data_IF_397976776719
#
_entry.id   IF_397976776719
#
_cell.length_a   1.000
_cell.length_b   1.000
_cell.length_c   1.000
_cell.angle_alpha   90.00
_cell.angle_beta   90.00
_cell.angle_gamma   90.00
#
_symmetry.space_group_name_H-M   'P 1'
#
loop_
_entity.id
_entity.type
_entity.pdbx_description
1 polymer ?
#
# COMPACT_ATOMS: atom_id res chain seq x y z
N UNK A 1 -0.63 -4.30 -13.06
CA UNK A 1 -1.06 -2.92 -13.45
C UNK A 1 -1.67 -2.92 -14.68
N UNK A 2 -1.32 -3.76 -15.65
CA UNK A 2 -1.49 -4.00 -17.29
C UNK A 2 -2.69 -3.34 -17.73
N UNK A 3 -4.24 -3.65 -16.99
CA UNK A 3 -4.95 -3.03 -17.15
C UNK A 3 -5.70 -1.25 -17.17
N UNK A 4 -4.76 -1.06 -15.82
CA UNK A 4 -5.14 1.01 -15.97
C UNK A 4 -4.01 1.25 -16.97
N UNK A 5 -2.95 0.43 -17.23
CA UNK A 5 -1.95 1.23 -18.09
C UNK A 5 -2.47 1.44 -19.60
N UNK A 6 -3.81 0.74 -19.60
CA UNK A 6 -4.21 0.97 -21.04
C UNK A 6 -5.24 1.78 -21.31
N UNK A 7 -5.61 2.26 -20.26
CA UNK A 7 -6.52 3.98 -20.27
C UNK A 7 -5.84 4.69 -19.66
N UNK A 8 -4.75 4.44 -18.89
CA UNK A 8 -4.01 5.61 -18.44
C UNK A 8 -2.25 5.50 -18.84
N UNK A 9 -1.77 5.41 -19.64
CA UNK A 9 -0.17 4.68 -20.34
C UNK A 9 0.75 5.81 -19.67
N UNK A 10 0.78 7.35 -19.69
CA UNK A 10 1.18 8.01 -18.95
C UNK A 10 1.31 8.06 -17.20
N UNK A 11 0.55 7.37 -16.81
CA UNK A 11 0.31 7.04 -15.33
C UNK A 11 -0.23 8.51 -14.67
N UNK A 12 -0.69 9.30 -15.54
CA UNK A 12 -1.04 10.52 -14.49
C UNK A 12 -2.29 10.90 -13.50
N UNK A 13 -2.97 9.53 -13.79
CA UNK A 13 -4.51 9.60 -13.06
C UNK A 13 -3.88 8.34 -12.43
N UNK A 14 -3.17 7.25 -12.27
CA UNK A 14 -3.45 6.33 -11.45
C UNK A 14 -2.33 6.85 -9.95
N UNK A 15 -3.11 6.13 -9.10
CA UNK A 15 -2.57 5.98 -7.22
C UNK A 15 -2.96 4.30 -7.22
N UNK A 16 -1.39 4.07 -6.34
CA UNK A 16 -1.07 2.30 -6.01
C UNK A 16 -1.58 2.32 -4.56
N UNK A 17 -2.19 1.35 -4.19
CA UNK A 17 -2.49 1.80 -2.84
C UNK A 17 -2.14 -0.18 -2.23
N UNK A 18 -1.29 -0.26 -1.78
CA UNK A 18 -0.77 -0.98 -0.79
C UNK A 18 -0.96 -1.82 0.14
N UNK A 19 -1.52 -3.40 0.14
CA UNK A 19 -2.48 -3.40 0.94
C UNK A 19 -1.45 -4.85 1.46
N UNK A 20 -1.51 -5.41 2.66
CA UNK A 20 -1.13 -6.38 3.29
C UNK A 20 0.56 -6.56 3.29
N UNK A 21 0.99 -5.38 3.61
CA UNK A 21 2.39 -5.09 3.78
C UNK A 21 3.12 -5.61 5.04
N UNK A 22 2.38 -6.24 6.33
CA UNK A 22 2.89 -6.56 7.70
C UNK A 22 2.99 -8.19 7.45
N UNK A 23 2.31 -8.99 6.05
CA UNK A 23 3.21 -10.03 5.97
C UNK A 23 4.42 -10.15 5.03
N UNK A 24 5.03 -8.77 4.57
CA UNK A 24 6.16 -9.00 3.72
C UNK A 24 7.32 -8.65 4.39
N UNK A 25 8.42 -9.27 3.89
CA UNK A 25 9.55 -9.10 4.06
C UNK A 25 10.45 -8.11 4.51
N UNK A 26 11.53 -7.75 4.84
CA UNK A 26 12.51 -6.58 5.44
C UNK A 26 12.46 -6.13 4.34
N UNK A 27 12.01 -5.60 3.08
CA UNK A 27 12.68 -4.84 1.88
C UNK A 27 11.04 -4.47 1.24
N UNK A 28 10.01 -4.32 1.78
CA UNK A 28 8.50 -3.61 1.08
C UNK A 28 8.84 -2.38 0.69
N UNK A 29 9.49 -1.56 2.20
CA UNK A 29 9.81 -0.15 1.84
C UNK A 29 10.10 0.32 1.14
N UNK A 30 11.71 0.11 0.99
CA UNK A 30 12.35 0.21 -0.05
C UNK A 30 11.85 0.29 -1.87
N UNK A 31 10.76 -0.93 -1.87
CA UNK A 31 10.49 -1.30 -3.48
C UNK A 31 9.19 0.12 -3.34
N UNK A 32 8.71 0.06 -2.22
CA UNK A 32 7.66 1.18 -2.11
C UNK A 32 8.08 2.67 -2.79
N UNK A 33 9.27 2.80 -2.13
CA UNK A 33 10.09 4.11 -2.71
C UNK A 33 10.27 4.06 -4.40
N UNK A 34 10.13 2.90 -5.08
CA UNK A 34 9.67 3.31 -6.49
C UNK A 34 11.30 3.39 -7.48
N UNK A 35 12.26 3.07 -6.60
CA UNK A 35 13.64 2.90 -7.16
C UNK A 35 14.02 2.02 -7.89
N UNK A 36 14.56 2.29 -8.97
CA UNK A 36 15.36 1.12 -9.78
C UNK A 36 15.00 0.52 -11.30
N UNK A 37 15.30 -0.29 -11.84
CA UNK A 37 14.81 -1.06 -13.55
C UNK A 37 13.56 -1.79 -13.16
N UNK A 38 12.26 -0.86 -14.16
CA UNK A 38 10.84 -1.50 -14.18
C UNK A 38 10.09 -0.86 -13.25
N UNK A 39 10.90 0.29 -12.40
CA UNK A 39 9.54 1.34 -11.89
C UNK A 39 8.92 2.01 -12.83
N UNK A 40 7.84 2.43 -11.91
CA UNK A 40 6.61 3.34 -12.74
C UNK A 40 7.06 4.46 -11.85
N UNK A 41 6.37 5.97 -12.64
CA UNK A 41 6.39 6.92 -12.56
C UNK A 41 5.05 7.45 -12.15
N UNK A 42 4.51 7.50 -10.82
CA UNK A 42 2.93 7.53 -10.75
C UNK A 42 2.92 8.88 -10.17
N UNK A 43 2.25 9.67 -11.03
CA UNK A 43 2.11 11.30 -10.54
C UNK A 43 1.10 11.63 -9.44
N UNK A 44 0.35 10.74 -8.96
CA UNK A 44 -0.34 10.36 -8.02
C UNK A 44 0.58 9.74 -6.43
N UNK A 45 1.46 8.99 -6.90
CA UNK A 45 1.78 8.23 -6.23
C UNK A 45 1.75 6.85 -5.78
N UNK A 46 2.20 6.21 -4.85
CA UNK A 46 1.88 5.15 -4.13
C UNK A 46 1.63 5.72 -2.57
N UNK A 47 0.41 4.80 -2.04
CA UNK A 47 0.23 4.49 -0.80
C UNK A 47 0.04 3.29 0.05
N UNK A 48 1.13 3.13 0.96
CA UNK A 48 0.66 1.58 1.70
C UNK A 48 -0.13 1.97 2.56
N UNK A 49 -0.88 0.63 2.80
CA UNK A 49 -2.24 0.99 4.23
C UNK A 49 -1.70 -0.51 4.53
N UNK A 50 -1.94 -0.64 6.25
CA UNK A 50 -2.14 -1.64 7.19
C UNK A 50 -3.86 -2.23 7.26
N UNK A 51 -3.85 -3.36 6.78
CA UNK A 51 -5.09 -3.49 6.80
C UNK A 51 -5.66 -4.67 8.06
N UNK A 52 -6.46 -4.93 8.22
CA UNK A 52 -6.92 -5.87 9.11
C UNK A 52 -6.65 -7.34 8.81
N UNK A 53 -5.96 -8.12 9.81
CA UNK A 53 -6.40 -9.25 9.81
C UNK A 53 -7.07 -10.00 10.41
N UNK A 54 -6.77 -11.01 10.42
CA UNK A 54 -8.40 -12.15 10.42
C UNK A 54 -8.87 -12.00 12.16
N UNK A 55 -8.29 -12.50 12.55
CA UNK A 55 -8.30 -11.94 14.46
C UNK A 55 -8.78 -10.99 14.50
N UNK A 56 -8.30 -9.67 13.69
CA UNK A 56 -9.14 -8.30 13.98
C UNK A 56 -10.37 -8.53 13.65
N UNK A 57 -10.51 -8.80 12.67
CA UNK A 57 -12.11 -8.63 12.03
C UNK A 57 -12.86 -9.59 12.93
N UNK A 58 -12.34 -10.67 13.26
CA UNK A 58 -13.37 -11.95 14.18
C UNK A 58 -13.30 -10.95 15.49
N UNK A 59 -12.52 -10.11 15.83
CA UNK A 59 -12.99 -9.95 16.90
C UNK A 59 -13.48 -7.98 17.10
N UNK A 60 -14.29 -7.91 15.94
CA UNK A 60 -14.75 -6.56 15.30
C UNK A 60 -14.05 -5.29 16.14
N UNK A 61 -12.57 -5.43 16.34
CA UNK A 61 -12.11 -4.21 16.13
C UNK A 61 -12.33 -3.03 15.82
N UNK A 62 -12.51 -2.14 16.53
CA UNK A 62 -12.49 -0.50 15.89
C UNK A 62 -11.95 -0.16 15.06
N UNK A 63 -12.94 0.81 14.05
CA UNK A 63 -11.76 1.85 13.00
C UNK A 63 -10.90 2.65 13.91
N UNK A 64 -11.27 3.47 15.54
CA UNK A 64 -10.35 3.74 15.81
C UNK A 64 -8.65 3.11 16.39
N UNK A 65 -9.15 2.24 16.67
CA UNK A 65 -8.20 1.07 17.15
C UNK A 65 -6.90 1.06 16.10
N UNK A 66 -8.30 0.33 15.02
CA UNK A 66 -6.85 0.02 13.89
C UNK A 66 -6.31 1.59 13.48
N UNK A 67 -6.67 2.57 13.12
CA UNK A 67 -5.95 3.83 12.88
C UNK A 67 -4.85 4.04 13.92
N UNK A 68 -4.80 3.68 15.19
CA UNK A 68 -4.08 3.95 16.20
C UNK A 68 -2.57 2.71 15.87
N UNK A 69 -3.56 1.84 15.48
CA UNK A 69 -2.11 0.19 14.88
C UNK A 69 -1.82 1.10 13.77
N UNK A 70 -2.38 1.34 13.04
CA UNK A 70 -1.46 1.41 11.21
C UNK A 70 -0.46 2.88 11.75
N UNK A 71 -0.71 3.30 12.70
CA UNK A 71 0.18 5.01 12.76
C UNK A 71 1.57 4.36 13.55
N UNK A 72 1.46 3.15 14.52
CA UNK A 72 2.23 3.18 14.90
C UNK A 72 3.23 1.85 14.39
N UNK A 73 2.86 1.20 13.25
CA UNK A 73 3.31 0.13 12.24
C UNK A 73 4.18 1.28 11.48
N UNK A 74 3.48 2.44 11.30
CA UNK A 74 4.26 3.61 10.39
C UNK A 74 5.74 4.33 10.89
N UNK A 75 5.64 4.70 11.95
CA UNK A 75 6.49 5.23 13.34
C UNK A 75 7.65 4.38 13.36
#
# INVERSE_FOLDING_TARGET
MKLAKAFDPSCQRQLIAASKIDKYDKGIAEKLQGHGLGSMELQLGCVAVLNRNQHEIDDNVSFDDMKQREKEFFS
#
